data_IF_661593863701
#
_entry.id   IF_661593863701
#
_cell.length_a   1.000
_cell.length_b   1.000
_cell.length_c   1.000
_cell.angle_alpha   90.00
_cell.angle_beta   90.00
_cell.angle_gamma   90.00
#
_symmetry.space_group_name_H-M   'P 1'
#
loop_
_entity.id
_entity.type
_entity.pdbx_description
1 polymer ?
#
# COMPACT_ATOMS: atom_id res chain seq x y z
N UNK A 1 22.00 -15.50 -13.86
CA UNK A 1 20.75 -16.84 -13.13
C UNK A 1 20.01 -16.35 -11.52
N UNK A 2 20.93 -15.13 -11.10
CA UNK A 2 20.37 -15.18 -9.72
C UNK A 2 19.29 -13.96 -9.32
N UNK A 3 18.88 -13.25 -10.36
CA UNK A 3 18.01 -12.16 -10.25
C UNK A 3 16.31 -12.58 -10.41
N UNK A 4 16.18 -13.57 -10.96
CA UNK A 4 14.73 -14.01 -11.15
C UNK A 4 13.90 -14.81 -10.27
N UNK A 5 15.33 -15.98 -9.71
CA UNK A 5 14.74 -16.93 -8.20
C UNK A 5 14.55 -15.69 -7.04
N UNK A 6 15.51 -14.52 -6.60
CA UNK A 6 15.22 -13.27 -6.01
C UNK A 6 13.86 -12.50 -5.93
N UNK A 7 13.29 -12.32 -7.30
CA UNK A 7 12.50 -11.63 -7.52
C UNK A 7 11.10 -12.41 -7.04
N UNK A 8 11.39 -13.93 -7.78
CA UNK A 8 9.69 -15.10 -7.44
C UNK A 8 10.11 -15.16 -5.47
N UNK A 9 10.73 -15.21 -5.37
CA UNK A 9 10.95 -15.20 -3.98
C UNK A 9 10.57 -14.12 -3.10
N UNK A 10 10.47 -12.57 -3.38
CA UNK A 10 10.35 -11.74 -3.15
C UNK A 10 8.85 -11.18 -3.16
N UNK A 11 8.28 -11.85 -4.71
CA UNK A 11 7.24 -11.52 -4.61
C UNK A 11 6.01 -12.41 -3.83
N UNK A 12 6.59 -13.98 -3.72
CA UNK A 12 6.04 -14.68 -2.86
C UNK A 12 5.92 -14.24 -1.30
N UNK A 13 6.85 -13.40 -1.26
CA UNK A 13 6.91 -12.72 0.75
C UNK A 13 6.01 -11.94 0.22
N UNK A 14 5.79 -10.74 -0.57
CA UNK A 14 5.02 -10.15 -0.64
C UNK A 14 3.56 -10.33 -0.73
N UNK A 15 3.36 -11.04 -1.36
CA UNK A 15 1.96 -11.83 -1.38
C UNK A 15 1.30 -12.48 -0.31
N UNK A 16 2.02 -13.22 0.58
CA UNK A 16 1.88 -13.32 1.42
C UNK A 16 1.72 -12.29 3.07
N UNK A 17 2.39 -11.38 3.06
CA UNK A 17 2.53 -10.36 3.83
C UNK A 17 0.77 -9.55 3.48
N UNK A 18 0.96 -9.28 1.76
CA UNK A 18 -0.44 -8.56 1.84
C UNK A 18 -2.00 -9.57 2.41
N UNK A 19 -2.07 -10.91 2.53
CA UNK A 19 -2.50 -11.59 2.79
C UNK A 19 -3.23 -11.43 4.87
N UNK A 20 -2.01 -10.97 5.24
CA UNK A 20 -1.87 -11.24 6.81
C UNK A 20 -2.32 -9.72 7.33
N UNK A 21 -1.78 -9.05 6.47
CA UNK A 21 -1.73 -7.53 6.47
C UNK A 21 -3.61 -7.24 6.67
N UNK A 22 -3.96 -7.71 5.26
CA UNK A 22 -5.53 -7.11 5.34
C UNK A 22 -6.63 -8.31 6.10
N UNK A 23 -6.28 -9.25 6.98
CA UNK A 23 -6.91 -9.84 7.77
C UNK A 23 -6.78 -9.24 9.13
N UNK A 24 -5.03 -8.31 9.69
CA UNK A 24 -5.21 -7.50 10.36
C UNK A 24 -5.91 -5.94 10.67
N UNK A 25 -5.94 -5.71 9.25
CA UNK A 25 -6.93 -4.22 8.97
C UNK A 25 -8.00 -4.61 9.57
N UNK A 26 -8.75 -5.73 9.12
CA UNK A 26 -10.22 -6.31 9.44
C UNK A 26 -10.30 -5.95 11.29
N UNK A 27 -9.11 -6.45 11.66
CA UNK A 27 -9.09 -6.79 13.08
C UNK A 27 -8.76 -4.93 13.73
N UNK A 28 -8.36 -4.36 13.22
CA UNK A 28 -8.15 -2.81 13.09
C UNK A 28 -9.23 -2.22 13.50
N UNK A 29 -10.06 -1.83 12.55
CA UNK A 29 -11.29 -1.84 12.07
C UNK A 29 -12.28 -1.87 13.40
N UNK A 30 -12.31 -3.20 13.92
CA UNK A 30 -13.10 -3.90 14.41
C UNK A 30 -12.83 -3.26 16.01
N UNK A 31 -11.53 -3.27 16.32
CA UNK A 31 -11.13 -2.47 17.33
C UNK A 31 -11.31 -0.75 17.38
N UNK A 32 -11.69 0.08 16.60
CA UNK A 32 -11.21 1.31 16.32
C UNK A 32 -10.07 1.50 16.29
N UNK A 33 -9.01 1.24 16.20
CA UNK A 33 -7.33 1.73 15.85
C UNK A 33 -7.00 2.30 14.98
N UNK A 34 -7.34 3.69 14.96
CA UNK A 34 -6.85 4.41 13.63
C UNK A 34 -5.39 4.38 13.64
N UNK A 35 -4.66 4.40 14.28
CA UNK A 35 -3.40 4.42 14.44
C UNK A 35 -2.91 3.07 13.68
N UNK A 36 -2.96 1.60 14.26
CA UNK A 36 -3.02 0.75 13.63
C UNK A 36 -3.27 0.27 12.16
N UNK A 37 -4.69 0.80 12.09
CA UNK A 37 -4.93 0.90 10.25
C UNK A 37 -4.49 1.93 9.48
N UNK A 38 -4.12 3.08 9.75
CA UNK A 38 -3.17 3.92 8.98
C UNK A 38 -1.91 3.03 9.04
N UNK A 39 -1.07 2.49 9.77
CA UNK A 39 0.07 1.73 9.41
C UNK A 39 0.14 0.53 8.80
N UNK A 40 -1.14 -0.11 8.93
CA UNK A 40 -1.86 -1.36 7.95
C UNK A 40 -1.66 -0.92 7.04
N UNK A 41 -2.50 0.07 6.49
CA UNK A 41 -2.84 0.52 4.99
C UNK A 41 -1.66 0.95 4.07
N UNK A 42 -0.56 1.47 4.96
CA UNK A 42 0.86 2.14 4.28
C UNK A 42 1.71 1.22 4.55
N UNK A 43 1.53 -0.12 5.08
CA UNK A 43 2.14 -1.56 4.31
C UNK A 43 1.32 -2.14 2.73
N UNK A 44 0.72 -2.28 2.97
CA UNK A 44 -0.18 -2.70 1.90
C UNK A 44 -0.15 -1.89 1.10
N UNK A 45 -0.40 -0.52 0.92
CA UNK A 45 -0.12 0.27 -0.50
C UNK A 45 1.23 -0.24 -0.99
N UNK A 46 2.71 -0.39 0.25
CA UNK A 46 3.85 -0.06 -0.46
C UNK A 46 4.03 -1.82 -1.28
N UNK A 47 3.50 -2.68 -0.33
CA UNK A 47 3.71 -4.26 -0.67
C UNK A 47 3.14 -4.46 -2.30
N UNK A 48 1.79 -3.48 -2.66
CA UNK A 48 1.08 -4.22 -3.83
C UNK A 48 2.14 -2.80 -4.57
N UNK A 49 2.87 -2.01 -4.10
CA UNK A 49 3.30 -1.36 -5.09
C UNK A 49 4.75 -1.95 -5.91
N UNK A 50 5.24 -2.46 -4.83
CA UNK A 50 6.59 -3.42 -4.99
C UNK A 50 6.11 -5.13 -6.26
N UNK A 51 4.63 -5.68 -5.93
CA UNK A 51 4.35 -6.23 -6.77
C UNK A 51 3.91 -5.83 -8.33
N UNK A 52 3.64 -4.37 -8.27
CA UNK A 52 3.44 -3.77 -9.41
C UNK A 52 1.83 -3.86 -9.94
N UNK A 53 1.04 -4.02 -8.26
CA UNK A 53 -0.33 -4.00 -8.30
C UNK A 53 -0.90 -2.48 -8.30
N UNK A 54 -0.61 -1.57 -8.85
CA UNK A 54 -0.93 -0.19 -8.70
C UNK A 54 -2.15 0.31 -8.25
N UNK A 55 -3.20 -0.43 -8.79
CA UNK A 55 -4.31 0.38 -8.79
C UNK A 55 -4.76 0.26 -7.30
N UNK A 56 -4.31 -1.78 -6.53
CA UNK A 56 -4.84 -1.67 -5.34
C UNK A 56 -3.65 -0.55 -4.37
N UNK A 57 -2.60 -0.61 -4.97
CA UNK A 57 -1.72 0.59 -4.11
C UNK A 57 -2.50 2.10 -3.84
N UNK A 58 -2.98 2.52 -4.87
CA UNK A 58 -3.73 3.50 -4.77
C UNK A 58 -5.09 3.52 -4.15
N UNK A 59 -5.65 2.96 -3.86
CA UNK A 59 -7.21 2.13 -3.27
C UNK A 59 -6.23 2.16 -1.94
N UNK A 60 -5.74 1.52 -1.30
CA UNK A 60 -4.93 1.39 0.08
C UNK A 60 -4.13 2.62 0.75
N UNK A 61 -3.84 3.42 -0.23
CA UNK A 61 -3.10 4.95 -0.28
C UNK A 61 -4.65 5.91 0.10
N UNK A 62 -5.80 5.52 -0.62
CA UNK A 62 -6.57 6.84 -0.62
C UNK A 62 -6.84 6.27 0.70
N UNK A 63 -7.73 5.27 1.12
CA UNK A 63 -8.03 4.64 2.49
C UNK A 63 -7.30 5.25 4.21
N UNK A 64 -6.12 5.57 3.64
CA UNK A 64 -4.93 6.29 4.50
C UNK A 64 -5.08 7.53 4.91
N UNK A 65 -5.38 7.93 3.42
CA UNK A 65 -5.70 9.60 3.00
C UNK A 65 -6.49 10.32 4.16
N UNK A 66 -7.85 9.03 4.27
CA UNK A 66 -8.61 9.44 4.95
C UNK A 66 -8.61 9.59 6.57
N UNK A 67 -8.02 8.39 7.13
CA UNK A 67 -7.66 8.37 8.31
C UNK A 67 -6.60 9.95 8.77
N UNK A 68 -5.74 10.03 8.00
CA UNK A 68 -4.81 10.86 7.91
C UNK A 68 -5.12 12.66 8.11
N UNK A 69 -6.12 12.50 6.92
CA UNK A 69 -7.16 14.15 7.26
C UNK A 69 -7.91 14.01 8.51
N UNK A 70 -8.31 13.13 9.32
CA UNK A 70 -9.08 12.91 10.16
C UNK A 70 -8.69 13.59 11.44
N UNK A 71 -6.99 12.86 11.28
CA UNK A 71 -6.24 13.11 12.36
C UNK A 71 -5.49 14.69 11.74
N UNK A 72 -5.62 15.46 11.28
CA UNK A 72 -5.02 16.65 10.49
C UNK A 72 -3.67 16.71 10.83
N UNK A 73 -3.15 15.30 10.07
CA UNK A 73 -1.58 15.60 10.04
C UNK A 73 -0.75 15.35 8.51
N UNK A 74 -1.02 17.20 8.62
CA UNK A 74 -0.41 17.60 6.88
C UNK A 74 1.20 16.48 6.79
N UNK A 75 2.19 16.63 6.85
CA UNK A 75 3.29 15.67 6.63
C UNK A 75 3.07 14.53 6.32
N UNK A 76 2.13 14.06 7.21
CA UNK A 76 1.45 12.02 6.62
C UNK A 76 0.55 12.49 5.00
N UNK A 77 -0.26 13.34 5.04
CA UNK A 77 -1.17 14.06 3.84
C UNK A 77 0.08 13.60 2.56
N UNK A 78 1.05 14.61 3.03
CA UNK A 78 2.41 14.85 1.55
C UNK A 78 2.65 13.43 1.20
N UNK A 79 2.79 13.14 2.19
CA UNK A 79 3.37 11.83 2.09
C UNK A 79 2.65 10.61 1.35
N UNK A 80 1.68 10.66 1.47
CA UNK A 80 0.35 9.45 0.57
C UNK A 80 0.56 10.16 -0.39
N UNK A 81 0.04 11.58 -0.95
CA UNK A 81 -0.29 12.06 -2.19
C UNK A 81 1.29 11.56 -2.83
N UNK A 82 2.70 12.51 -2.83
CA UNK A 82 3.61 11.22 -3.15
C UNK A 82 3.16 10.12 -3.67
N UNK A 83 3.30 9.48 -3.01
CA UNK A 83 3.22 7.73 -3.19
C UNK A 83 2.40 7.69 -4.34
N UNK A 84 1.04 7.91 -4.27
CA UNK A 84 -0.18 7.82 -4.98
C UNK A 84 0.05 8.61 -6.34
N UNK A 85 0.79 9.39 -6.53
CA UNK A 85 1.46 9.94 -7.77
C UNK A 85 2.14 9.23 -8.02
N UNK A 86 3.35 8.85 -7.53
CA UNK A 86 3.98 8.22 -8.21
C UNK A 86 3.32 6.51 -8.59
N UNK A 87 2.29 5.67 -8.17
CA UNK A 87 1.53 5.05 -8.36
C UNK A 87 1.06 5.17 -9.71
N UNK A 88 -0.05 6.37 -9.68
CA UNK A 88 -0.42 7.14 -10.99
C UNK A 88 0.91 7.22 -12.42
N UNK A 89 1.46 7.97 -12.08
CA UNK A 89 2.68 7.55 -12.97
C UNK A 89 3.15 6.26 -13.80
N UNK A 90 3.29 5.49 -13.23
CA UNK A 90 3.51 3.67 -13.40
C UNK A 90 2.52 3.35 -14.31
N UNK A 91 1.43 3.55 -13.82
CA UNK A 91 -0.08 2.99 -14.36
C UNK A 91 -0.09 3.48 -16.16
N UNK A 92 0.07 4.78 -15.89
CA UNK A 92 -0.02 5.19 -17.00
C UNK A 92 1.10 5.23 -17.90
N UNK A 93 2.69 4.58 -17.74
CA UNK A 93 3.39 4.11 -18.33
C UNK A 93 3.31 2.52 -18.94
N UNK A 94 2.68 1.92 -17.77
CA UNK A 94 2.53 0.61 -18.27
C UNK A 94 1.40 0.26 -19.43
N UNK A 95 -0.11 1.23 -19.17
CA UNK A 95 -0.99 1.38 -20.03
C UNK A 95 -0.26 1.52 -21.32
N UNK A 96 0.94 1.69 -21.65
CA UNK A 96 1.35 2.79 -23.24
C UNK A 96 2.22 1.09 -23.59
N UNK A 97 2.70 0.37 -23.20
CA UNK A 97 3.43 -0.57 -23.93
C UNK A 97 2.87 -2.29 -23.44
#
# INVERSE_FOLDING_TARGET
MNNLGLAYKALGDYATAIQYEAQSLVIAREIQDDQVEEQILKNLGNACYALGDYDKAIEYYEQRLILAREVHDRRTVAQILRNSWQCLLRLELYDQA
#
